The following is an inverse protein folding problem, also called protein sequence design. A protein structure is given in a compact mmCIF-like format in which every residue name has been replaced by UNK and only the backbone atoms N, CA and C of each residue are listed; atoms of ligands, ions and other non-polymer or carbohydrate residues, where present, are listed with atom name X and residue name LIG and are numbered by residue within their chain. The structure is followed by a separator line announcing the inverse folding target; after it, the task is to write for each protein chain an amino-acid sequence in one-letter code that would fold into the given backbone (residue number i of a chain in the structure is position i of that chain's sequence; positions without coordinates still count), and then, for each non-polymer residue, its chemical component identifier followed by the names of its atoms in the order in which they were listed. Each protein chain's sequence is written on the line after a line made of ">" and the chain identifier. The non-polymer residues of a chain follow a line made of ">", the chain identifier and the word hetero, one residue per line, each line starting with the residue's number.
data_IF_137824553129
#
_entry.id   IF_137824553129
#
_cell.length_a   1.000
_cell.length_b   1.000
_cell.length_c   1.000
_cell.angle_alpha   90.00
_cell.angle_beta   90.00
_cell.angle_gamma   90.00
#
_symmetry.space_group_name_H-M   'P 1'
#
loop_
_entity.id
_entity.type
_entity.pdbx_description
1 polymer ?
#
# COMPACT_ATOMS: atom_id res chain seq x y z
N UNK A 1 -11.60 -28.26 -8.86
CA UNK A 1 -12.70 -27.88 -8.63
C UNK A 1 -12.53 -26.02 -9.55
N UNK A 2 -13.62 -25.84 -10.22
CA UNK A 2 -13.23 -24.48 -10.51
C UNK A 2 -13.67 -23.21 -9.91
N UNK A 3 -11.99 -22.41 -10.24
CA UNK A 3 -12.31 -21.28 -8.76
C UNK A 3 -13.31 -20.16 -9.51
N UNK A 4 -13.95 -19.32 -8.50
CA UNK A 4 -14.14 -17.80 -9.13
C UNK A 4 -13.61 -17.16 -10.08
N UNK A 5 -14.30 -16.84 -11.70
CA UNK A 5 -13.62 -15.67 -12.61
C UNK A 5 -14.28 -14.24 -12.28
N UNK A 6 -13.41 -13.61 -12.23
CA UNK A 6 -13.39 -12.28 -12.27
C UNK A 6 -13.36 -11.37 -13.52
N UNK A 7 -13.54 -10.40 -14.08
CA UNK A 7 -13.19 -9.42 -14.56
C UNK A 7 -12.32 -8.47 -14.23
N UNK A 8 -10.48 -8.17 -14.90
CA UNK A 8 -9.46 -7.47 -14.31
C UNK A 8 -10.45 -5.78 -14.66
N UNK A 9 -10.86 -4.81 -13.73
CA UNK A 9 -10.83 -3.70 -13.56
C UNK A 9 -9.61 -2.76 -14.57
N UNK A 10 -8.64 -3.33 -15.02
CA UNK A 10 -7.62 -2.26 -15.83
C UNK A 10 -7.15 -3.12 -16.88
N UNK A 11 -7.32 -4.25 -17.16
CA UNK A 11 -7.16 -4.74 -18.86
C UNK A 11 -8.19 -5.15 -19.34
N UNK A 12 -9.49 -5.62 -18.73
CA UNK A 12 -10.53 -5.93 -18.40
C UNK A 12 -10.69 -7.46 -19.31
N UNK A 13 -9.76 -8.32 -18.75
CA UNK A 13 -9.36 -9.83 -19.31
C UNK A 13 -9.76 -10.75 -17.44
N UNK A 14 -10.82 -11.46 -18.25
CA UNK A 14 -11.06 -12.76 -17.65
C UNK A 14 -10.08 -13.44 -16.45
N UNK A 15 -10.06 -13.45 -15.43
CA UNK A 15 -8.70 -14.19 -14.68
C UNK A 15 -9.37 -15.13 -13.40
N UNK A 16 -8.85 -16.17 -12.82
CA UNK A 16 -8.83 -17.07 -11.39
C UNK A 16 -8.82 -16.42 -10.59
N UNK A 17 -9.77 -16.10 -10.05
CA UNK A 17 -9.14 -15.48 -8.03
C UNK A 17 -9.16 -16.68 -7.12
N UNK A 18 -7.51 -17.07 -6.86
CA UNK A 18 -7.23 -17.82 -5.53
C UNK A 18 -7.81 -17.38 -4.41
N UNK A 19 -8.08 -18.38 -3.71
CA UNK A 19 -9.24 -18.11 -2.02
C UNK A 19 -7.90 -17.64 -0.95
N UNK A 20 -6.36 -18.00 -1.59
CA UNK A 20 -5.42 -17.57 -0.53
C UNK A 20 -4.91 -16.61 -0.75
N UNK A 21 -5.42 -15.52 -1.31
CA UNK A 21 -5.00 -14.46 -1.77
C UNK A 21 -5.95 -13.36 -1.80
N UNK A 22 -6.58 -12.71 -0.76
CA UNK A 22 -7.99 -12.41 -0.27
C UNK A 22 -7.75 -10.36 -1.39
N UNK A 23 -6.23 -10.24 -1.38
CA UNK A 23 -6.00 -9.08 -1.79
C UNK A 23 -6.14 -8.54 -3.15
N UNK A 24 -6.74 -9.74 -4.29
CA UNK A 24 -7.27 -9.23 -5.99
C UNK A 24 -8.18 -9.07 -5.89
N UNK A 25 -8.92 -8.08 -5.13
CA UNK A 25 -10.58 -7.72 -5.29
C UNK A 25 -10.96 -7.57 -6.45
N UNK A 26 -10.02 -6.69 -7.11
CA UNK A 26 -10.38 -6.23 -8.63
C UNK A 26 -9.45 -5.57 -9.64
N UNK A 27 -8.04 -6.27 -9.24
CA UNK A 27 -7.06 -6.35 -10.29
C UNK A 27 -6.50 -7.69 -10.78
N UNK A 28 -6.19 -8.04 -12.15
CA UNK A 28 -5.40 -9.49 -11.91
C UNK A 28 -4.17 -9.42 -11.47
N UNK A 29 -2.97 -10.74 -11.36
CA UNK A 29 -1.83 -10.90 -11.06
C UNK A 29 -1.13 -9.82 -11.63
N UNK A 30 -0.98 -9.94 -12.72
CA UNK A 30 -0.24 -9.49 -13.61
C UNK A 30 0.10 -7.25 -13.75
N UNK A 31 -1.61 -7.37 -13.47
CA UNK A 31 -1.80 -5.44 -13.16
C UNK A 31 -1.11 -5.71 -12.35
N UNK A 32 -1.32 -6.28 -11.22
CA UNK A 32 -1.24 -5.89 -9.84
C UNK A 32 0.52 -5.92 -9.38
N UNK A 33 1.40 -7.13 -10.09
CA UNK A 33 3.08 -7.29 -10.46
C UNK A 33 3.24 -5.87 -10.95
N UNK A 34 2.90 -5.59 -12.31
CA UNK A 34 3.25 -4.61 -12.74
C UNK A 34 3.44 -3.19 -11.49
N UNK A 35 2.15 -2.81 -11.01
CA UNK A 35 1.95 -1.85 -10.18
C UNK A 35 3.03 -2.09 -9.30
N UNK A 36 3.12 -3.13 -8.27
CA UNK A 36 4.38 -3.48 -7.16
C UNK A 36 5.65 -3.09 -8.02
N UNK A 37 6.01 -3.91 -9.15
CA UNK A 37 7.57 -2.94 -9.34
C UNK A 37 7.63 -2.21 -9.84
N UNK A 38 6.82 -1.03 -10.39
CA UNK A 38 6.34 0.03 -10.33
C UNK A 38 6.88 1.22 -8.94
N UNK A 39 6.00 0.77 -8.17
CA UNK A 39 5.91 0.83 -6.67
C UNK A 39 7.68 0.85 -6.05
N UNK A 40 7.99 -0.16 -6.57
CA UNK A 40 8.96 -0.65 -6.12
C UNK A 40 10.41 0.36 -6.84
N UNK A 41 10.39 0.29 -7.81
CA UNK A 41 10.79 0.63 -8.84
C UNK A 41 10.79 2.85 -8.64
N UNK A 42 9.78 3.14 -8.42
CA UNK A 42 9.87 4.61 -7.93
C UNK A 42 10.08 5.06 -6.52
N UNK A 43 10.64 3.79 -5.41
CA UNK A 43 11.27 3.77 -4.41
C UNK A 43 12.69 3.40 -4.49
N UNK A 44 13.47 4.81 -5.51
CA UNK A 44 14.77 4.67 -5.45
C UNK A 44 15.47 4.45 -4.33
N UNK A 45 17.07 4.43 -3.86
CA UNK A 45 17.51 4.45 -2.85
C UNK A 45 17.38 5.75 -1.95
N UNK A 46 16.72 5.48 -0.91
CA UNK A 46 16.62 6.58 0.38
C UNK A 46 17.92 7.31 0.18
N UNK A 47 18.61 8.55 0.47
CA UNK A 47 19.40 8.61 0.79
C UNK A 47 19.33 9.00 2.60
N UNK A 48 20.73 8.90 3.29
CA UNK A 48 21.04 9.53 4.83
C UNK A 48 19.81 10.20 5.24
N UNK A 49 19.98 11.27 4.79
CA UNK A 49 19.37 12.56 5.04
C UNK A 49 17.65 12.51 5.14
N UNK A 50 17.79 12.14 3.68
CA UNK A 50 16.24 11.66 3.45
C UNK A 50 15.42 10.88 4.66
N UNK A 51 15.98 9.63 4.89
CA UNK A 51 15.39 9.03 6.02
C UNK A 51 15.94 9.62 8.07
N UNK A 52 16.25 10.50 7.52
CA UNK A 52 16.26 11.17 9.26
C UNK A 52 15.24 12.32 9.26
N UNK A 53 14.97 13.23 7.89
CA UNK A 53 13.96 13.80 7.77
C UNK A 53 12.74 13.85 7.99
N UNK A 54 12.36 11.76 7.59
CA UNK A 54 11.29 11.23 7.52
C UNK A 54 10.77 11.11 8.58
N UNK A 55 11.97 10.40 9.59
CA UNK A 55 11.81 9.58 11.09
C UNK A 55 11.53 11.32 12.38
N UNK A 56 12.46 12.22 11.95
CA UNK A 56 11.77 13.37 12.49
C UNK A 56 10.41 13.81 12.24
N UNK A 57 9.86 14.09 11.11
CA UNK A 57 8.56 14.74 10.84
C UNK A 57 7.81 13.77 11.38
N UNK A 58 8.08 12.19 11.39
CA UNK A 58 7.31 11.49 11.63
C UNK A 58 7.06 11.31 13.31
N UNK A 59 8.06 11.49 13.97
CA UNK A 59 8.28 11.88 15.48
C UNK A 59 7.12 12.74 16.13
N UNK A 60 7.15 14.35 15.53
CA UNK A 60 6.57 15.21 15.55
C UNK A 60 5.15 15.02 15.07
N UNK A 61 4.78 14.12 14.30
CA UNK A 61 3.01 14.50 14.08
C UNK A 61 2.61 12.93 15.10
N UNK A 62 3.39 12.03 15.55
CA UNK A 62 3.26 10.56 16.73
C UNK A 62 3.13 11.75 17.99
N UNK A 63 4.02 13.13 18.39
CA UNK A 63 3.84 13.81 19.28
C UNK A 63 2.75 15.02 19.42
N UNK A 64 2.14 15.13 18.05
CA UNK A 64 1.04 16.37 17.85
C UNK A 64 -0.14 15.51 18.16
N UNK A 65 -0.26 14.49 17.18
CA UNK A 65 -1.41 13.34 17.82
C UNK A 65 -1.56 12.94 19.21
N UNK A 66 -0.71 12.63 19.73
CA UNK A 66 -0.69 11.92 21.40
C UNK A 66 -0.63 13.53 22.00
N UNK A 67 -0.84 14.46 22.02
CA UNK A 67 -0.72 15.73 22.87
C UNK A 67 -2.44 16.09 22.45
N UNK A 68 -2.92 15.89 21.10
CA UNK A 68 -4.09 16.08 21.12
C UNK A 68 -5.09 15.32 21.49
N UNK A 69 -4.60 14.04 21.87
CA UNK A 69 -5.33 13.02 22.84
C UNK A 69 -5.64 12.80 24.00
N UNK A 70 -4.39 13.37 24.61
CA UNK A 70 -4.13 12.95 25.64
C UNK A 70 -4.06 14.35 26.66
N UNK A 71 -4.21 15.63 25.63
CA UNK A 71 -4.74 16.73 26.37
C UNK A 71 -5.66 17.21 26.98
N UNK A 72 -5.98 17.84 28.57
CA UNK A 72 -7.37 17.21 29.33
C UNK A 72 -7.91 18.58 29.05
N UNK A 73 -7.99 19.26 27.75
CA UNK A 73 -8.17 20.37 27.43
C UNK A 73 -10.18 20.38 27.15
N UNK A 74 -10.51 19.41 28.46
CA UNK A 74 -12.13 19.26 28.46
C UNK A 74 -12.37 19.61 29.70
#
# INVERSE_FOLDING_TARGET
>A
MALPKKICALCEEEFELKPDKPGFANHCPTCTAFEMEEAAASQGPKDADQIRYEAEVNEARRASMKNLLYRKDS
#
